data_IF_634500910944
#
_entry.id   IF_634500910944
#
_cell.length_a   1.000
_cell.length_b   1.000
_cell.length_c   1.000
_cell.angle_alpha   90.00
_cell.angle_beta   90.00
_cell.angle_gamma   90.00
#
_symmetry.space_group_name_H-M   'P 1'
#
loop_
_entity.id
_entity.type
_entity.pdbx_description
1 polymer ?
#
# COMPACT_ATOMS: atom_id res chain seq x y z
N UNK A 1 9.09 40.99 -10.25
CA UNK A 1 7.96 39.14 -10.01
C UNK A 1 8.36 39.09 -8.90
N UNK A 2 7.11 39.07 -7.74
CA UNK A 2 7.12 39.17 -6.13
C UNK A 2 7.51 37.86 -5.90
N UNK A 3 8.49 37.60 -4.69
CA UNK A 3 8.39 36.21 -4.33
C UNK A 3 7.76 35.77 -3.05
N UNK A 4 6.31 36.48 -3.28
CA UNK A 4 5.45 35.79 -2.72
C UNK A 4 4.64 35.00 -3.50
N UNK A 5 4.35 35.18 -4.36
CA UNK A 5 3.94 34.35 -5.98
C UNK A 5 4.61 33.92 -6.21
N UNK A 6 5.77 33.67 -5.77
CA UNK A 6 6.81 32.14 -6.66
C UNK A 6 6.61 30.94 -5.18
N UNK A 7 6.79 31.70 -3.83
CA UNK A 7 5.95 30.70 -2.55
C UNK A 7 5.11 30.16 -2.53
N UNK A 8 3.78 31.13 -2.76
CA UNK A 8 2.20 30.47 -3.39
C UNK A 8 2.48 29.29 -4.54
N UNK A 9 3.21 29.86 -5.16
CA UNK A 9 2.83 28.62 -6.19
C UNK A 9 3.63 27.48 -6.09
N UNK A 10 5.21 27.45 -5.14
CA UNK A 10 5.41 26.48 -4.51
C UNK A 10 4.33 25.65 -3.65
N UNK A 11 3.99 26.04 -2.95
CA UNK A 11 2.92 25.49 -2.21
C UNK A 11 2.34 24.79 -3.09
N UNK A 12 1.80 25.55 -3.98
CA UNK A 12 0.57 24.32 -4.84
C UNK A 12 0.90 23.64 -5.04
N UNK A 13 1.85 23.52 -5.67
CA UNK A 13 2.79 22.50 -6.48
C UNK A 13 3.06 21.23 -5.39
N UNK A 14 3.29 21.83 -4.12
CA UNK A 14 3.36 20.59 -3.54
C UNK A 14 2.36 19.91 -2.83
N UNK A 15 1.34 20.76 -2.58
CA UNK A 15 -0.09 20.48 -2.64
C UNK A 15 -0.57 19.25 -3.36
N UNK A 16 -0.33 19.36 -4.95
CA UNK A 16 -0.49 18.79 -5.78
C UNK A 16 0.17 17.25 -6.27
N UNK A 17 1.42 17.41 -5.75
CA UNK A 17 2.34 16.43 -5.72
C UNK A 17 1.74 14.99 -4.46
N UNK A 18 1.31 15.41 -3.41
CA UNK A 18 0.90 15.24 -2.20
C UNK A 18 0.08 14.23 -2.38
N UNK A 19 -1.44 15.19 -2.95
CA UNK A 19 -2.29 14.68 -3.54
C UNK A 19 -2.25 13.19 -4.13
N UNK A 20 -1.19 13.48 -5.47
CA UNK A 20 -0.86 12.53 -6.34
C UNK A 20 -0.23 10.94 -5.73
N UNK A 21 0.40 11.78 -4.13
CA UNK A 21 1.13 10.50 -3.92
C UNK A 21 0.14 9.91 -2.77
N UNK A 22 -1.27 10.25 -2.30
CA UNK A 22 -1.80 9.86 -1.53
C UNK A 22 -3.07 9.36 -2.38
N UNK A 23 -3.49 9.32 -3.83
CA UNK A 23 -4.14 8.59 -4.53
C UNK A 23 -3.41 7.48 -4.56
N UNK A 24 -1.90 7.65 -4.76
CA UNK A 24 -1.08 6.58 -5.29
C UNK A 24 -1.02 5.13 -4.15
N UNK A 25 -0.95 5.85 -3.29
CA UNK A 25 -1.03 4.91 -1.92
C UNK A 25 -2.06 4.64 -1.50
N UNK A 26 -3.27 4.75 -1.89
CA UNK A 26 -4.68 4.31 -2.04
C UNK A 26 -4.95 2.90 -3.05
N UNK A 27 -4.42 3.52 -4.16
CA UNK A 27 -4.03 2.22 -5.21
C UNK A 27 -3.37 0.92 -4.66
N UNK A 28 -1.65 1.58 -4.46
CA UNK A 28 -1.11 0.67 -3.63
C UNK A 28 -1.93 -0.40 -2.46
N UNK A 29 -3.09 0.26 -1.90
CA UNK A 29 -3.37 -0.49 -0.74
C UNK A 29 -4.20 -1.21 -0.85
N UNK A 30 -5.25 -1.12 -2.19
CA UNK A 30 -5.87 -1.68 -2.83
C UNK A 30 -5.34 -2.96 -3.55
N UNK A 31 -4.81 -2.89 -4.24
CA UNK A 31 -3.56 -4.04 -5.15
C UNK A 31 -3.20 -4.95 -3.49
N UNK A 32 -2.61 -4.11 -2.40
CA UNK A 32 -2.19 -5.06 -1.82
C UNK A 32 -3.09 -5.91 -0.99
N UNK A 33 -3.85 -5.39 -0.85
CA UNK A 33 -5.69 -6.41 -0.04
C UNK A 33 -6.26 -7.15 -1.01
N UNK A 34 -6.27 -6.57 -2.75
CA UNK A 34 -6.54 -8.04 -3.88
C UNK A 34 -5.34 -8.91 -3.76
N UNK A 35 -4.23 -8.72 -3.80
CA UNK A 35 -2.99 -9.77 -3.80
C UNK A 35 -3.07 -10.51 -2.47
N UNK A 36 -3.59 -10.32 -1.51
CA UNK A 36 -3.72 -10.98 -0.40
C UNK A 36 -5.18 -11.92 -0.04
N UNK A 37 -6.03 -10.94 -0.69
CA UNK A 37 -7.58 -12.32 -0.69
C UNK A 37 -7.11 -13.15 -1.77
N UNK A 38 -6.55 -12.88 -3.15
CA UNK A 38 -5.85 -14.00 -4.10
C UNK A 38 -4.86 -15.29 -3.33
N UNK A 39 -4.19 -14.67 -2.13
CA UNK A 39 -3.78 -15.34 -1.66
C UNK A 39 -4.47 -16.82 -0.56
N UNK A 40 -5.23 -15.93 0.26
CA UNK A 40 -6.06 -16.56 0.84
C UNK A 40 -6.96 -17.57 0.24
N UNK A 41 -7.52 -16.97 -1.10
CA UNK A 41 -8.00 -18.27 -1.79
C UNK A 41 -7.62 -19.08 -2.33
N UNK A 42 -6.24 -19.37 -2.82
CA UNK A 42 -5.10 -20.31 -3.18
C UNK A 42 -5.10 -21.08 -1.88
N UNK A 43 -4.38 -20.55 -0.81
CA UNK A 43 -4.25 -21.47 0.46
C UNK A 43 -5.74 -22.71 1.25
N UNK A 44 -6.89 -21.66 0.65
CA UNK A 44 -8.18 -21.98 0.93
C UNK A 44 -8.10 -23.89 -0.29
N UNK A 45 -7.98 -23.27 -1.46
CA UNK A 45 -8.26 -24.61 -2.10
C UNK A 45 -7.32 -25.70 -2.64
N UNK A 46 -5.70 -24.95 -1.94
CA UNK A 46 -4.82 -25.80 -1.36
C UNK A 46 -5.22 -26.94 -0.24
N UNK A 47 -6.01 -26.04 0.85
CA UNK A 47 -6.19 -27.01 1.99
C UNK A 47 -7.27 -28.36 1.78
N UNK A 48 -8.74 -27.74 0.86
CA UNK A 48 -9.84 -28.29 0.35
C UNK A 48 -9.02 -29.58 -0.57
N UNK A 49 -8.13 -29.62 -1.54
CA UNK A 49 -7.69 -30.26 -2.02
C UNK A 49 -6.98 -31.55 -1.24
N UNK A 50 -6.20 -31.25 -0.17
CA UNK A 50 -5.65 -32.06 1.01
C UNK A 50 -6.57 -32.78 1.35
N UNK A 51 -7.33 -32.13 1.65
CA UNK A 51 -8.82 -33.08 2.60
C UNK A 51 -9.08 -33.99 1.15
N UNK A 52 -9.21 -33.75 0.26
CA UNK A 52 -10.03 -34.52 -0.67
C UNK A 52 -8.67 -35.73 -1.03
N UNK A 53 -7.68 -35.42 -0.58
CA UNK A 53 -6.55 -36.29 -0.95
C UNK A 53 -6.80 -37.60 0.02
N UNK A 54 -6.64 -36.94 0.97
CA UNK A 54 -6.63 -37.61 2.76
C UNK A 54 -7.96 -38.53 2.34
N UNK A 55 -8.93 -37.90 2.18
CA UNK A 55 -10.34 -39.16 2.22
C UNK A 55 -10.13 -39.85 0.85
N UNK A 56 -9.48 -39.61 -0.15
CA UNK A 56 -9.60 -40.51 -1.10
C UNK A 56 -8.29 -41.96 -0.83
N UNK A 57 -7.28 -41.12 0.04
CA UNK A 57 -6.38 -42.58 0.20
C UNK A 57 -6.88 -43.19 1.65
N UNK A 58 -8.09 -42.68 2.69
CA UNK A 58 -8.67 -43.52 3.68
C UNK A 58 -9.64 -44.34 2.60
N UNK A 59 -10.07 -43.66 1.69
CA UNK A 59 -11.63 -44.37 1.01
C UNK A 59 -11.01 -46.09 0.57
N UNK A 60 -9.29 -45.71 -0.22
CA UNK A 60 -8.84 -47.04 -0.63
C UNK A 60 -8.47 -47.66 0.56
N UNK A 61 -7.78 -47.47 1.46
CA UNK A 61 -7.13 -48.18 2.46
C UNK A 61 -8.20 -49.14 3.59
N UNK A 62 -9.99 -48.44 3.68
CA UNK A 62 -10.90 -49.28 3.78
C UNK A 62 -11.45 -50.20 3.01
N UNK A 63 -11.18 -50.10 1.63
CA UNK A 63 -11.34 -50.87 0.76
C UNK A 63 -10.63 -51.98 1.09
N UNK A 64 -9.38 -51.97 1.00
CA UNK A 64 -8.11 -52.98 0.64
C UNK A 64 -8.54 -53.69 2.29
N UNK A 65 -8.80 -52.93 3.06
CA UNK A 65 -9.27 -53.97 5.17
C UNK A 65 -10.35 -54.91 4.83
N UNK A 66 -11.20 -54.28 3.56
CA UNK A 66 -12.53 -55.29 3.68
C UNK A 66 -12.13 -56.32 2.51
N UNK A 67 -11.62 -56.11 1.65
CA UNK A 67 -11.73 -57.22 0.59
C UNK A 67 -9.99 -56.75 -0.21
N UNK A 68 -9.55 -58.39 -0.80
CA UNK A 68 -8.31 -57.90 -1.63
C UNK A 68 -9.30 -57.35 -2.47
N UNK A 69 -8.26 -56.23 -3.59
CA UNK A 69 -8.85 -55.54 -5.04
C UNK A 69 -7.90 -56.20 -5.66
N UNK A 70 -8.63 -56.22 -6.66
CA UNK A 70 -8.46 -57.00 -8.54
C UNK A 70 -7.43 -55.50 -8.75
N UNK A 71 -6.54 -56.10 -9.55
CA UNK A 71 -5.29 -55.70 -10.36
C UNK A 71 -5.91 -54.18 -10.85
N UNK A 72 -6.79 -53.72 -11.74
CA UNK A 72 -7.46 -53.23 -12.30
C UNK A 72 -8.00 -52.07 -11.74
N UNK A 73 -8.66 -52.25 -10.41
CA UNK A 73 -8.93 -51.31 -9.53
C UNK A 73 -7.55 -50.59 -8.45
N UNK A 74 -6.51 -51.29 -8.01
CA UNK A 74 -5.91 -50.91 -7.53
C UNK A 74 -4.80 -50.08 -8.73
N UNK A 75 -5.15 -50.00 -10.16
CA UNK A 75 -4.30 -49.25 -11.09
C UNK A 75 -5.56 -48.40 -10.79
N UNK A 76 -6.55 -47.92 -11.44
CA UNK A 76 -7.68 -47.27 -11.26
C UNK A 76 -7.00 -45.90 -10.00
N UNK A 77 -6.95 -46.62 -8.83
CA UNK A 77 -6.69 -46.08 -7.70
C UNK A 77 -5.71 -45.41 -8.14
N UNK A 78 -4.56 -45.52 -8.40
CA UNK A 78 -3.36 -44.82 -8.58
C UNK A 78 -3.32 -43.76 -9.09
N UNK A 79 -3.80 -44.19 -10.41
CA UNK A 79 -4.03 -43.17 -11.55
C UNK A 79 -4.77 -42.07 -10.83
N UNK A 80 -5.88 -42.48 -9.98
CA UNK A 80 -6.91 -40.93 -9.30
C UNK A 80 -5.94 -40.48 -8.25
N UNK A 81 -4.97 -40.97 -7.60
CA UNK A 81 -4.45 -40.58 -6.27
C UNK A 81 -2.75 -39.64 -7.11
N UNK A 82 -2.70 -39.85 -8.51
CA UNK A 82 -1.23 -39.36 -8.97
C UNK A 82 -2.14 -38.11 -9.46
N UNK A 83 -3.71 -38.15 -10.25
CA UNK A 83 -4.20 -36.95 -10.49
C UNK A 83 -3.72 -36.02 -9.54
N UNK A 84 -4.87 -36.54 -7.87
CA UNK A 84 -4.43 -35.67 -6.98
C UNK A 84 -3.18 -34.89 -7.05
N UNK A 85 -2.46 -35.69 -6.59
CA UNK A 85 -1.09 -35.41 -6.25
C UNK A 85 -0.60 -34.11 -7.14
N UNK A 86 -0.70 -34.33 -9.22
CA UNK A 86 -0.58 -33.29 -9.75
C UNK A 86 -1.41 -31.80 -9.69
N UNK A 87 -2.44 -32.27 -9.40
CA UNK A 87 -3.76 -31.22 -9.23
C UNK A 87 -2.84 -30.52 -7.44
N UNK A 88 -2.90 -31.18 -6.54
CA UNK A 88 -1.72 -30.20 -5.26
C UNK A 88 -0.70 -29.67 -5.72
N UNK A 89 0.23 -30.05 -6.74
CA UNK A 89 1.38 -29.26 -7.04
C UNK A 89 1.26 -28.06 -7.52
N UNK A 90 -0.10 -28.42 -8.44
CA UNK A 90 -0.32 -26.97 -9.25
C UNK A 90 -0.69 -26.01 -8.48
N UNK A 91 -1.66 -26.20 -7.49
CA UNK A 91 -2.11 -25.17 -6.22
C UNK A 91 -1.18 -24.98 -5.36
N UNK A 92 0.08 -25.55 -4.82
CA UNK A 92 0.98 -25.17 -4.33
C UNK A 92 1.63 -24.01 -4.76
N UNK A 93 2.40 -24.84 -6.14
CA UNK A 93 2.46 -23.47 -7.20
C UNK A 93 2.05 -21.98 -6.91
N UNK A 94 0.35 -22.17 -7.85
CA UNK A 94 -0.50 -20.90 -7.53
C UNK A 94 -0.21 -20.29 -6.04
N UNK A 95 -0.44 -20.72 -4.86
CA UNK A 95 0.25 -20.16 -3.19
C UNK A 95 1.07 -19.54 -3.91
N UNK A 96 2.23 -20.19 -3.71
CA UNK A 96 3.73 -19.76 -3.52
C UNK A 96 3.87 -18.51 -4.85
N UNK A 97 3.13 -18.13 -5.67
CA UNK A 97 3.11 -17.39 -6.46
C UNK A 97 2.56 -16.15 -6.44
N UNK A 98 1.17 -16.14 -5.85
CA UNK A 98 0.01 -15.74 -4.43
C UNK A 98 0.96 -14.83 -3.30
N UNK A 99 2.17 -15.88 -2.66
CA UNK A 99 2.80 -15.55 -2.03
C UNK A 99 3.56 -14.07 -1.83
N UNK A 100 4.17 -14.72 -3.46
CA UNK A 100 5.65 -13.65 -3.82
C UNK A 100 4.61 -12.28 -4.52
N UNK A 101 3.43 -12.39 -4.97
CA UNK A 101 2.93 -11.33 -5.56
C UNK A 101 2.19 -10.20 -4.22
N UNK A 102 2.19 -10.65 -3.22
CA UNK A 102 1.46 -9.72 -2.03
C UNK A 102 2.79 -9.67 -1.52
N UNK A 103 4.08 -10.25 -1.68
CA UNK A 103 5.45 -9.98 -0.79
C UNK A 103 5.54 -8.32 -1.80
N UNK A 104 5.43 -8.93 -3.02
CA UNK A 104 5.85 -7.35 -3.95
C UNK A 104 5.10 -6.69 -3.91
N UNK A 105 3.84 -6.33 -3.45
CA UNK A 105 2.73 -5.53 -3.75
C UNK A 105 3.22 -4.77 -2.02
N UNK A 106 3.12 -5.43 -0.95
CA UNK A 106 3.51 -4.54 -0.04
C UNK A 106 4.69 -3.95 -0.10
N UNK A 107 5.74 -4.32 -0.53
CA UNK A 107 7.32 -3.59 -0.65
C UNK A 107 6.70 -2.04 -1.39
N UNK A 108 5.83 -2.21 -2.78
CA UNK A 108 5.69 -1.43 -3.38
C UNK A 108 4.49 -0.27 -2.61
N UNK A 109 3.96 -0.61 -1.77
CA UNK A 109 3.06 -0.07 -0.76
C UNK A 109 3.76 0.24 0.55
N UNK A 110 4.72 -0.21 0.66
CA UNK A 110 5.95 0.65 1.77
C UNK A 110 6.69 1.85 0.98
N UNK A 111 6.76 1.52 -0.03
CA UNK A 111 7.66 2.92 -0.82
C UNK A 111 6.73 3.81 -0.94
N UNK A 112 5.40 3.67 -1.25
CA UNK A 112 4.82 4.80 -1.69
C UNK A 112 4.46 5.48 -0.45
N UNK A 113 4.27 4.34 0.78
CA UNK A 113 3.79 5.24 1.77
C UNK A 113 5.09 6.17 2.28
N UNK A 114 6.17 5.63 2.44
CA UNK A 114 7.96 7.09 2.09
C UNK A 114 7.62 8.04 1.31
N UNK A 115 7.05 8.18 0.36
CA UNK A 115 6.96 9.03 -0.65
C UNK A 115 6.30 9.55 0.06
N UNK A 116 4.80 9.40 0.27
CA UNK A 116 3.92 10.12 0.87
C UNK A 116 4.31 11.21 1.90
N UNK A 117 5.21 10.42 2.97
CA UNK A 117 5.95 11.38 4.06
C UNK A 117 6.83 11.76 3.67
N UNK A 118 7.52 11.77 2.88
CA UNK A 118 8.18 12.70 2.47
C UNK A 118 7.73 13.98 1.38
N UNK A 119 6.67 13.88 0.54
CA UNK A 119 6.13 15.00 0.03
C UNK A 119 5.05 15.58 1.65
N UNK A 120 4.69 14.89 2.33
CA UNK A 120 4.23 16.10 3.46
C UNK A 120 4.77 16.80 4.47
N UNK A 121 6.05 16.00 4.70
CA UNK A 121 7.14 17.08 5.06
C UNK A 121 7.57 18.14 4.55
N UNK A 122 7.82 17.47 3.08
CA UNK A 122 8.24 18.68 2.06
C UNK A 122 7.26 20.57 1.98
N UNK A 123 5.74 20.00 1.83
CA UNK A 123 4.85 20.93 1.96
C UNK A 123 4.65 21.31 3.41
N UNK A 124 4.99 20.69 4.59
CA UNK A 124 4.99 20.85 6.08
C UNK A 124 6.25 22.66 6.39
N UNK A 125 7.21 22.03 5.83
CA UNK A 125 8.29 23.00 5.88
C UNK A 125 8.37 23.84 4.95
N UNK A 126 7.56 23.84 4.05
CA UNK A 126 7.18 25.24 3.13
C UNK A 126 5.88 26.23 3.63
N UNK A 127 4.94 25.65 4.38
CA UNK A 127 4.05 25.70 4.98
C UNK A 127 4.57 27.12 6.46
N UNK A 128 5.59 26.38 7.25
CA UNK A 128 6.63 26.81 8.28
C UNK A 128 7.10 28.21 7.85
N UNK A 129 7.91 28.47 6.48
CA UNK A 129 8.70 29.15 5.73
C UNK A 129 7.75 30.16 5.74
N UNK A 130 6.17 30.04 5.15
CA UNK A 130 5.61 30.89 4.43
C UNK A 130 4.81 31.63 5.86
N UNK A 131 4.74 31.11 7.04
CA UNK A 131 4.06 31.67 8.22
C UNK A 131 4.86 32.39 8.69
N UNK A 132 6.74 32.21 8.43
CA UNK A 132 7.41 33.03 9.43
C UNK A 132 7.78 34.21 8.90
N UNK A 133 7.95 34.12 7.02
CA UNK A 133 7.74 35.42 6.33
C UNK A 133 6.50 36.14 6.49
N UNK A 134 5.09 36.04 6.35
CA UNK A 134 4.10 36.77 6.90
C UNK A 134 4.38 37.04 8.26
N UNK A 135 4.72 36.64 9.15
CA UNK A 135 4.89 37.07 10.21
C UNK A 135 5.55 38.28 10.35
N UNK A 136 7.28 38.12 9.43
CA UNK A 136 8.15 39.49 9.37
C UNK A 136 7.16 40.51 8.64
N UNK A 137 6.52 40.09 8.21
CA UNK A 137 6.53 41.10 7.32
C UNK A 137 5.06 42.47 8.02
N UNK A 138 4.25 41.43 8.63
CA UNK A 138 3.35 41.45 9.51
C UNK A 138 4.41 42.81 11.21
N UNK A 139 5.43 42.43 11.48
CA UNK A 139 5.92 43.20 12.30
C UNK A 139 6.64 44.69 11.46
N UNK A 140 7.45 43.99 10.26
CA UNK A 140 7.50 45.30 9.59
C UNK A 140 6.94 46.70 9.27
N UNK A 141 5.71 46.13 8.74
CA UNK A 141 4.33 46.69 8.93
C UNK A 141 3.84 47.84 9.75
N UNK A 142 4.04 46.81 10.85
CA UNK A 142 3.62 47.82 12.62
C UNK A 142 5.01 48.77 12.57
N UNK A 143 6.53 48.37 12.70
CA UNK A 143 7.31 49.45 12.78
C UNK A 143 7.58 50.47 11.87
N UNK A 144 6.85 50.46 10.82
CA UNK A 144 6.75 51.54 9.36
C UNK A 144 5.56 52.19 10.20
N UNK A 145 4.42 51.82 10.30
CA UNK A 145 3.31 52.66 10.93
C UNK A 145 3.47 53.20 12.20
N UNK A 146 4.45 52.65 13.13
CA UNK A 146 5.00 53.46 14.38
C UNK A 146 5.34 54.43 13.96
N UNK A 147 6.78 54.15 13.20
CA UNK A 147 7.71 55.21 12.57
C UNK A 147 6.83 56.60 11.85
N UNK A 148 5.63 56.54 11.19
CA UNK A 148 5.27 57.32 10.39
C UNK A 148 4.31 57.94 11.77
N UNK A 149 3.62 57.29 12.80
CA UNK A 149 2.77 57.88 13.63
C UNK A 149 3.48 58.88 14.55
N UNK A 150 5.49 58.68 14.66
CA UNK A 150 6.39 59.34 15.66
C UNK A 150 6.47 60.70 14.80
N UNK A 151 7.02 60.60 13.05
CA UNK A 151 7.61 61.68 12.76
C UNK A 151 6.00 62.52 12.42
N UNK A 152 4.63 61.81 12.34
CA UNK A 152 3.40 62.69 12.28
C UNK A 152 3.28 63.56 13.89
N UNK A 153 4.13 63.29 14.84
CA UNK A 153 4.15 63.56 16.29
C UNK A 153 5.32 65.14 16.63
N UNK A 154 6.24 64.80 15.89
CA UNK A 154 7.46 65.58 15.53
C UNK A 154 7.25 67.16 15.37
N UNK A 155 6.12 67.29 14.11
CA UNK A 155 5.92 67.91 13.02
C UNK A 155 4.91 69.28 13.91
N UNK A 156 5.04 69.60 14.99
CA UNK A 156 3.76 70.54 15.43
C UNK A 156 4.70 71.53 15.78
N UNK A 157 4.68 72.91 14.62
CA UNK A 157 5.30 73.93 15.11
C UNK A 157 4.87 74.78 16.13
N UNK A 158 5.36 75.12 17.26
CA UNK A 158 4.94 76.03 17.84
C UNK A 158 4.18 77.54 17.46
#
# INVERSE_FOLDING_TARGET
>A
MRRDDDLSRLIALRKVRLDRAVAAAAERQAACEAARARLDAASAEAARQGERRIAREDALLERLAMRPLTSGEIGRARDALAHLEQEGAELDHAEQEARRSLAHETERRAEAARERLRFERERDKLLTLARERSGAALRRAELLAELDADDGRGSRPR
#
